data_IF_545129101624
#
_entry.id   IF_545129101624
#
_cell.length_a   1.000
_cell.length_b   1.000
_cell.length_c   1.000
_cell.angle_alpha   90.00
_cell.angle_beta   90.00
_cell.angle_gamma   90.00
#
_symmetry.space_group_name_H-M   'P 1'
#
loop_
_entity.id
_entity.type
_entity.pdbx_description
1 polymer ?
#
# COMPACT_ATOMS: atom_id res chain seq x y z
N UNK A 1 29.26 0.99 -14.55
CA UNK A 1 29.25 1.21 -13.42
C UNK A 1 27.56 1.52 -13.05
N UNK A 2 27.06 2.19 -13.14
CA UNK A 2 25.33 2.77 -12.99
C UNK A 2 24.54 1.32 -12.52
N UNK A 3 24.69 0.84 -13.03
CA UNK A 3 23.64 -0.22 -13.19
C UNK A 3 23.93 -1.17 -12.19
N UNK A 4 25.65 -1.77 -11.97
CA UNK A 4 25.71 -2.52 -10.75
C UNK A 4 25.12 -1.46 -9.17
N UNK A 5 25.52 0.10 -9.10
CA UNK A 5 24.92 0.39 -7.83
C UNK A 5 23.53 0.42 -7.63
N UNK A 6 23.29 0.98 -8.82
CA UNK A 6 21.92 0.87 -8.49
C UNK A 6 21.14 -0.62 -7.86
N UNK A 7 21.48 -1.86 -8.35
CA UNK A 7 20.97 -2.95 -8.18
C UNK A 7 21.64 -3.14 -6.53
N UNK A 8 22.51 -2.35 -5.91
CA UNK A 8 23.08 -2.79 -4.72
C UNK A 8 22.22 -1.66 -3.94
N UNK A 9 21.91 -0.44 -4.02
CA UNK A 9 21.13 0.20 -3.44
C UNK A 9 19.18 -0.54 -3.40
N UNK A 10 18.97 -0.88 -4.40
CA UNK A 10 18.16 -1.54 -4.07
C UNK A 10 17.88 -2.69 -3.48
N UNK A 11 18.64 -3.64 -3.80
CA UNK A 11 19.04 -4.63 -2.46
C UNK A 11 18.61 -4.45 -0.87
N UNK A 12 19.89 -3.14 -0.43
CA UNK A 12 19.67 -2.48 0.55
C UNK A 12 18.22 -1.93 1.56
N UNK A 13 17.68 -1.59 0.44
CA UNK A 13 16.03 -1.10 0.73
C UNK A 13 15.25 -2.47 0.73
N UNK A 14 15.23 -3.65 0.08
CA UNK A 14 14.85 -4.59 0.37
C UNK A 14 15.15 -5.35 1.60
N UNK A 15 16.01 -5.69 1.71
CA UNK A 15 16.85 -6.27 2.92
C UNK A 15 16.59 -5.32 4.47
N UNK A 16 16.29 -3.85 4.40
CA UNK A 16 16.30 -2.68 5.52
C UNK A 16 14.91 -2.81 5.63
N UNK A 17 14.03 -3.16 4.80
CA UNK A 17 12.47 -3.16 4.99
C UNK A 17 12.37 -4.62 5.62
N UNK A 18 12.52 -5.66 5.16
CA UNK A 18 12.38 -6.76 5.43
C UNK A 18 13.08 -7.05 6.77
N UNK A 19 13.87 -6.36 7.55
CA UNK A 19 14.04 -6.26 8.68
C UNK A 19 13.28 -5.10 9.69
N UNK A 20 12.90 -4.14 9.50
CA UNK A 20 11.83 -2.95 9.18
C UNK A 20 10.64 -3.98 10.04
N UNK A 21 9.99 -4.88 8.97
CA UNK A 21 8.74 -5.36 8.61
C UNK A 21 8.41 -6.47 9.86
N UNK A 22 9.96 -7.09 10.71
CA UNK A 22 10.07 -8.33 11.34
C UNK A 22 10.61 -7.54 12.67
N UNK A 23 11.72 -6.39 12.81
CA UNK A 23 11.65 -6.08 13.77
C UNK A 23 11.61 -4.83 14.48
N UNK A 24 10.74 -4.18 13.84
CA UNK A 24 10.68 -2.71 13.85
C UNK A 24 11.43 -1.67 13.22
N UNK A 25 11.08 -0.61 12.71
CA UNK A 25 11.88 0.21 12.16
C UNK A 25 12.42 1.02 13.55
N UNK A 26 12.29 1.28 14.76
CA UNK A 26 13.15 1.48 15.53
C UNK A 26 13.83 0.59 16.45
N UNK A 27 13.95 -0.67 16.02
CA UNK A 27 14.24 -1.69 16.71
C UNK A 27 15.40 -2.60 15.96
N UNK A 28 15.50 -1.55 14.83
CA UNK A 28 16.87 -2.54 13.65
C UNK A 28 17.56 -1.21 13.62
N UNK A 29 18.85 -1.27 13.71
CA UNK A 29 20.64 -0.45 12.88
C UNK A 29 20.58 -0.83 11.98
N UNK A 30 21.86 0.53 11.76
CA UNK A 30 22.64 0.38 10.49
C UNK A 30 23.57 -1.11 10.66
N UNK A 31 23.80 -1.54 11.69
CA UNK A 31 24.54 -2.68 11.63
C UNK A 31 24.19 -4.00 11.64
N UNK A 32 22.45 -4.16 11.48
CA UNK A 32 21.57 -5.01 11.74
C UNK A 32 21.47 -5.30 9.85
N UNK A 33 21.40 -4.17 9.34
CA UNK A 33 21.15 -3.96 8.16
C UNK A 33 22.18 -4.82 6.99
N UNK A 34 23.50 -3.96 7.56
CA UNK A 34 25.23 -4.12 6.88
C UNK A 34 25.60 -5.89 7.09
N UNK A 35 24.63 -6.43 8.39
CA UNK A 35 25.36 -7.63 9.00
C UNK A 35 24.13 -8.94 8.01
N UNK A 36 22.91 -7.92 8.15
CA UNK A 36 22.16 -9.03 7.22
C UNK A 36 22.46 -9.14 5.15
N UNK A 37 23.01 -8.21 4.98
CA UNK A 37 23.63 -7.64 3.68
C UNK A 37 25.10 -8.39 3.45
N UNK A 38 25.59 -9.03 4.59
CA UNK A 38 26.47 -9.64 4.40
C UNK A 38 28.08 -8.44 3.81
N UNK A 39 28.30 -7.51 4.33
CA UNK A 39 28.78 -6.34 4.35
C UNK A 39 29.38 -5.48 5.52
N UNK A 40 30.38 -4.57 5.40
CA UNK A 40 30.86 -3.59 6.48
C UNK A 40 29.98 -2.73 6.63
N UNK A 41 29.91 -1.98 7.71
CA UNK A 41 29.23 -0.67 8.14
C UNK A 41 29.49 0.26 7.22
N UNK A 42 31.27 0.56 6.60
CA UNK A 42 31.72 1.61 6.04
C UNK A 42 31.14 0.96 4.72
N UNK A 43 30.97 -0.32 3.95
CA UNK A 43 30.50 -0.16 2.83
C UNK A 43 29.03 0.36 2.49
N UNK A 44 28.05 -0.42 3.77
CA UNK A 44 26.59 0.31 3.91
C UNK A 44 27.07 1.83 3.76
N UNK A 45 27.51 2.57 4.48
CA UNK A 45 27.37 4.07 4.38
C UNK A 45 27.80 4.80 3.12
N UNK A 46 28.37 4.17 2.36
CA UNK A 46 28.95 4.46 0.93
C UNK A 46 27.52 4.71 0.27
N UNK A 47 26.30 4.05 0.40
CA UNK A 47 25.00 4.14 -0.31
C UNK A 47 24.01 5.04 0.21
N UNK A 48 24.58 4.88 1.78
CA UNK A 48 23.05 5.48 2.53
C UNK A 48 23.69 6.19 3.90
N UNK A 49 23.39 7.40 4.11
CA UNK A 49 24.47 7.99 5.24
C UNK A 49 23.36 7.67 6.55
N UNK A 50 22.44 6.94 6.66
CA UNK A 50 21.69 6.85 7.58
C UNK A 50 20.15 6.09 7.33
N UNK A 51 19.57 5.53 8.28
CA UNK A 51 18.45 4.54 8.69
C UNK A 51 17.62 5.60 7.70
N UNK A 52 17.56 6.83 8.10
CA UNK A 52 16.53 7.56 7.55
C UNK A 52 16.07 7.61 6.26
N UNK A 53 17.62 7.79 5.42
CA UNK A 53 17.74 8.17 4.41
C UNK A 53 17.14 6.43 3.58
N UNK A 54 17.55 5.51 4.24
CA UNK A 54 17.19 4.04 4.00
C UNK A 54 15.15 4.27 3.45
N UNK A 55 14.34 4.26 4.42
CA UNK A 55 13.07 5.09 4.94
C UNK A 55 12.08 5.65 3.67
N UNK A 56 13.40 6.99 3.63
CA UNK A 56 12.77 7.69 2.64
C UNK A 56 12.87 7.24 1.12
N UNK A 57 14.14 6.57 0.95
CA UNK A 57 13.96 5.75 -0.35
C UNK A 57 13.19 4.67 -0.35
N UNK A 58 12.69 3.77 0.65
CA UNK A 58 11.65 3.12 0.50
C UNK A 58 10.35 3.60 0.35
N UNK A 59 10.03 4.81 1.19
CA UNK A 59 8.88 5.35 0.58
C UNK A 59 8.47 5.90 -0.56
N UNK A 60 9.63 7.12 -1.46
CA UNK A 60 9.51 7.05 -2.51
C UNK A 60 9.59 5.50 -3.58
N UNK A 61 9.99 4.43 -3.53
CA UNK A 61 9.98 3.32 -4.10
C UNK A 61 8.58 2.76 -4.04
N UNK A 62 7.73 3.05 -2.82
CA UNK A 62 6.45 2.92 -2.80
C UNK A 62 5.29 3.55 -3.70
N UNK A 63 5.90 4.88 -4.05
CA UNK A 63 4.86 6.12 -4.66
C UNK A 63 5.09 5.62 -6.36
N UNK A 64 6.52 5.10 -6.61
CA UNK A 64 6.64 4.92 -7.94
C UNK A 64 5.88 3.43 -8.00
N UNK A 65 6.08 2.29 -7.21
CA UNK A 65 5.20 1.56 -7.86
C UNK A 65 3.44 1.59 -7.49
N UNK A 66 2.86 2.42 -6.63
CA UNK A 66 1.63 2.67 -6.92
C UNK A 66 1.33 3.29 -8.49
N UNK A 67 2.24 4.25 -8.91
CA UNK A 67 1.82 4.76 -9.81
C UNK A 67 2.26 3.76 -10.73
N UNK A 68 2.89 3.03 -11.46
CA UNK A 68 3.77 2.31 -12.20
C UNK A 68 2.45 1.38 -12.24
N UNK A 69 2.00 0.67 -11.38
CA UNK A 69 0.27 -0.24 -11.20
C UNK A 69 -0.88 0.73 -11.67
N UNK A 70 -0.91 2.08 -11.21
CA UNK A 70 -2.17 2.68 -11.75
C UNK A 70 -2.02 3.04 -13.33
N UNK A 71 -0.72 2.79 -13.96
CA UNK A 71 -0.46 2.70 -15.21
C UNK A 71 -1.03 1.51 -15.94
N UNK A 72 -0.49 0.41 -15.43
CA UNK A 72 -0.42 -0.92 -16.21
C UNK A 72 -1.99 -1.42 -16.34
N UNK A 73 -2.74 -0.97 -15.23
CA UNK A 73 -4.18 -1.22 -15.14
C UNK A 73 -5.04 0.04 -15.85
N UNK A 74 -4.53 0.83 -16.57
CA UNK A 74 -4.72 2.18 -17.66
C UNK A 74 -6.11 2.44 -16.39
N UNK A 75 -5.53 2.78 -15.08
CA UNK A 75 -6.70 3.97 -14.20
C UNK A 75 -6.70 4.69 -14.45
N UNK A 76 -7.47 5.49 -13.75
CA UNK A 76 -8.18 6.79 -14.00
C UNK A 76 -6.66 8.24 -13.32
N UNK A 77 -5.73 9.03 -14.37
CA UNK A 77 -5.10 9.74 -13.72
C UNK A 77 -5.40 11.36 -14.34
N UNK A 78 -5.01 11.88 -12.68
CA UNK A 78 -5.39 13.46 -12.82
C UNK A 78 -6.17 13.61 -11.77
N UNK A 79 -6.57 15.72 -12.03
CA UNK A 79 -7.33 16.34 -10.69
C UNK A 79 -8.61 14.87 -10.70
N UNK A 80 -9.19 14.87 -9.14
CA UNK A 80 -10.46 14.26 -9.17
C UNK A 80 -11.50 14.35 -10.08
N UNK A 81 -11.67 15.83 -10.42
CA UNK A 81 -13.31 15.43 -11.53
C UNK A 81 -13.06 14.91 -12.62
N UNK A 82 -11.42 14.97 -13.09
CA UNK A 82 -11.65 14.31 -14.74
C UNK A 82 -11.74 12.59 -14.01
N UNK A 83 -10.83 11.67 -12.74
CA UNK A 83 -10.64 10.49 -12.43
C UNK A 83 -12.72 10.26 -12.05
N UNK A 84 -13.01 11.12 -11.21
CA UNK A 84 -14.43 10.75 -10.73
C UNK A 84 -15.16 10.58 -12.24
N UNK A 85 -15.02 11.16 -13.13
CA UNK A 85 -15.47 11.43 -14.43
C UNK A 85 -15.40 9.75 -15.31
N UNK A 86 -14.04 9.56 -15.25
CA UNK A 86 -13.72 8.39 -15.82
C UNK A 86 -13.86 7.07 -15.04
N UNK A 87 -14.02 6.96 -13.73
CA UNK A 87 -15.09 6.07 -12.85
C UNK A 87 -16.57 5.78 -13.02
N UNK A 88 -16.96 7.07 -13.14
CA UNK A 88 -18.40 6.47 -13.61
C UNK A 88 -18.86 5.45 -15.25
N UNK A 89 -17.70 5.97 -16.03
CA UNK A 89 -17.87 5.18 -17.38
C UNK A 89 -17.31 3.82 -17.03
N UNK A 90 -17.01 3.65 -15.77
CA UNK A 90 -15.55 2.62 -15.94
C UNK A 90 -16.45 1.31 -15.55
N UNK A 91 -16.21 0.13 -16.55
CA UNK A 91 -17.30 -1.45 -16.17
C UNK A 91 -16.58 -1.87 -14.61
N UNK A 92 -17.35 -2.42 -13.97
CA UNK A 92 -17.25 -2.87 -12.55
C UNK A 92 -16.84 -3.77 -12.42
N UNK A 93 -16.14 -4.51 -13.60
CA UNK A 93 -15.17 -6.09 -13.54
C UNK A 93 -14.03 -5.29 -13.52
N UNK A 94 -13.64 -4.09 -13.85
CA UNK A 94 -11.95 -3.59 -14.14
C UNK A 94 -12.02 -3.20 -12.92
N UNK A 95 -12.63 -2.12 -11.85
CA UNK A 95 -12.46 -1.91 -10.31
C UNK A 95 -12.53 -2.90 -10.02
N UNK A 96 -13.51 -4.33 -9.80
CA UNK A 96 -13.02 -5.33 -9.25
C UNK A 96 -11.88 -6.18 -9.34
N UNK A 97 -10.81 -6.27 -10.36
CA UNK A 97 -9.54 -6.72 -11.01
C UNK A 97 -8.98 -5.73 -10.33
N UNK A 98 -9.30 -4.40 -10.47
CA UNK A 98 -7.83 -3.59 -9.99
C UNK A 98 -8.13 -4.07 -8.31
N UNK A 99 -9.10 -3.64 -8.02
CA UNK A 99 -9.47 -3.96 -6.07
C UNK A 99 -8.30 -4.97 -6.07
N UNK A 100 -9.04 -6.15 -6.35
CA UNK A 100 -7.92 -7.57 -6.18
C UNK A 100 -6.34 -7.55 -6.28
N UNK A 101 -6.13 -6.28 -7.44
CA UNK A 101 -4.42 -6.20 -7.78
C UNK A 101 -4.34 -5.68 -6.73
N UNK A 102 -4.60 -4.42 -6.35
CA UNK A 102 -4.26 -3.76 -5.38
C UNK A 102 -4.08 -4.58 -3.87
N UNK A 103 -5.23 -5.47 -3.79
CA UNK A 103 -5.14 -6.12 -2.69
C UNK A 103 -3.66 -7.45 -2.38
N UNK A 104 -3.78 -8.03 -3.43
CA UNK A 104 -2.36 -8.59 -3.65
C UNK A 104 -0.96 -7.98 -3.54
N UNK A 105 -1.16 -6.75 -3.98
CA UNK A 105 0.67 -6.20 -3.81
C UNK A 105 0.34 -5.69 -2.27
N UNK A 106 -0.85 -5.33 -1.73
CA UNK A 106 -0.75 -5.09 0.03
C UNK A 106 -0.35 -6.54 0.58
N UNK A 107 -0.67 -7.57 0.06
CA UNK A 107 -0.64 -8.90 0.86
C UNK A 107 0.41 -9.89 0.42
N UNK A 108 0.66 -9.88 -1.06
CA UNK A 108 1.71 -10.96 -1.56
C UNK A 108 3.05 -10.30 -1.73
N UNK A 109 2.59 -9.21 -2.40
CA UNK A 109 4.47 -8.27 -2.99
C UNK A 109 5.27 -8.09 -1.97
N UNK A 110 6.34 -9.05 -2.00
CA UNK A 110 7.26 -8.70 -0.87
C UNK A 110 7.57 -7.18 -0.34
N UNK A 111 7.96 -6.36 -1.09
CA UNK A 111 7.92 -5.26 -0.78
C UNK A 111 6.72 -4.31 -0.17
N UNK A 112 5.75 -4.28 -0.72
CA UNK A 112 4.59 -3.66 0.03
C UNK A 112 3.49 -4.37 0.81
N UNK A 113 4.14 -5.44 0.88
CA UNK A 113 3.71 -6.48 2.39
C UNK A 113 4.64 -6.35 3.64
N UNK A 114 5.85 -5.90 3.07
CA UNK A 114 7.02 -5.49 4.26
C UNK A 114 6.59 -4.29 5.14
N UNK A 115 6.72 -2.75 3.65
CA UNK A 115 6.18 -1.77 3.96
C UNK A 115 4.97 -1.83 5.17
N UNK A 116 3.50 -2.54 4.80
CA UNK A 116 2.63 -2.31 5.86
C UNK A 116 2.51 -2.65 6.76
N UNK A 117 3.46 -4.27 6.91
CA UNK A 117 3.93 -5.01 8.07
C UNK A 117 4.68 -3.84 9.06
N UNK A 118 5.47 -3.16 8.82
CA UNK A 118 6.66 -2.22 9.47
C UNK A 118 5.62 -1.38 9.96
N UNK A 119 4.78 -0.48 8.96
CA UNK A 119 3.96 0.33 9.53
C UNK A 119 2.70 -0.18 10.52
N UNK A 120 2.47 -0.99 10.49
CA UNK A 120 1.49 -1.49 11.18
C UNK A 120 1.97 -1.94 12.79
N UNK A 121 3.11 -1.70 12.67
CA UNK A 121 4.27 -2.35 14.27
C UNK A 121 4.26 -1.05 14.61
N UNK A 122 4.74 0.18 13.93
CA UNK A 122 5.35 1.02 14.31
C UNK A 122 4.61 2.31 14.52
N UNK A 123 2.94 1.90 14.34
CA UNK A 123 2.48 3.03 14.58
C UNK A 123 1.87 3.85 15.40
N UNK A 124 2.42 3.01 16.82
CA UNK A 124 2.24 3.99 18.26
C UNK A 124 3.06 3.80 18.92
N UNK A 125 4.72 3.47 17.80
CA UNK A 125 5.84 4.15 18.66
C UNK A 125 6.46 5.02 18.03
N UNK A 126 6.18 5.67 17.10
CA UNK A 126 7.01 6.59 16.13
C UNK A 126 5.70 7.45 15.59
N UNK A 127 5.93 8.99 16.01
CA UNK A 127 4.76 9.70 15.30
C UNK A 127 4.65 9.85 13.60
N UNK A 128 6.67 10.00 12.97
CA UNK A 128 6.29 9.66 11.83
C UNK A 128 5.54 8.26 10.74
N UNK A 129 5.84 7.15 11.49
CA UNK A 129 5.58 5.99 11.57
C UNK A 129 3.79 5.91 11.54
N UNK A 130 2.88 6.78 12.24
CA UNK A 130 1.54 6.68 12.83
C UNK A 130 1.37 7.68 11.54
N UNK A 131 2.06 8.73 11.26
CA UNK A 131 1.42 9.45 10.24
C UNK A 131 1.16 8.74 8.80
N UNK A 132 2.43 8.09 8.48
CA UNK A 132 2.62 7.39 7.17
C UNK A 132 1.50 6.20 6.99
N UNK A 133 1.08 5.70 8.48
CA UNK A 133 0.08 4.32 8.45
C UNK A 133 -0.90 5.13 8.21
N UNK A 134 -1.65 6.29 8.73
CA UNK A 134 -2.59 7.09 8.54
C UNK A 134 -2.75 7.47 7.42
N UNK A 135 -1.90 7.64 6.31
CA UNK A 135 -1.29 8.15 4.89
C UNK A 135 -1.85 6.79 3.89
N UNK A 136 -1.31 5.94 4.24
CA UNK A 136 -1.26 4.20 3.27
C UNK A 136 -2.51 3.65 3.42
N UNK A 137 -2.70 3.70 4.66
CA UNK A 137 -3.21 2.11 5.36
C UNK A 137 -5.12 2.88 6.16
N UNK A 138 -5.12 4.07 6.15
CA UNK A 138 -6.34 4.05 7.24
C UNK A 138 -7.06 5.21 6.28
N UNK A 139 -6.78 6.39 6.61
CA UNK A 139 -7.63 7.95 7.25
C UNK A 139 -7.05 7.93 5.18
N UNK A 140 -5.56 7.93 4.74
CA UNK A 140 -5.48 8.66 3.54
C UNK A 140 -6.27 7.92 2.28
N UNK A 141 -6.34 6.44 2.31
CA UNK A 141 -7.52 5.63 1.36
C UNK A 141 -8.61 6.08 1.83
N UNK A 142 -9.51 6.17 2.95
CA UNK A 142 -10.71 6.29 3.34
C UNK A 142 -11.28 7.81 2.66
N UNK A 143 -10.13 8.85 3.03
CA UNK A 143 -10.39 10.21 2.49
C UNK A 143 -10.75 10.63 0.68
N UNK A 144 -9.44 9.57 0.09
CA UNK A 144 -9.43 9.90 -1.30
C UNK A 144 -11.02 8.80 -1.63
N UNK A 145 -11.07 8.01 -1.18
CA UNK A 145 -12.78 7.25 -1.32
C UNK A 145 -14.02 8.16 -1.85
N UNK A 146 -14.02 8.36 -0.41
CA UNK A 146 -15.12 9.77 -0.23
C UNK A 146 -15.13 10.89 -1.10
N UNK A 147 -13.57 11.85 -1.27
CA UNK A 147 -13.65 12.15 -2.24
C UNK A 147 -14.61 11.85 -3.44
N UNK A 148 -13.91 10.80 -4.29
CA UNK A 148 -14.02 9.83 -5.25
C UNK A 148 -15.76 10.24 -5.23
N UNK A 149 -16.63 9.25 -4.32
CA UNK A 149 -17.69 9.10 -4.17
C UNK A 149 -18.55 10.16 -4.21
N UNK A 150 -18.31 11.00 -3.82
CA UNK A 150 -18.83 12.31 -3.51
C UNK A 150 -19.12 13.09 -4.94
N UNK A 151 -17.77 13.12 -5.73
CA UNK A 151 -17.93 13.41 -7.14
C UNK A 151 -18.89 12.55 -7.73
N UNK A 152 -19.09 11.39 -7.45
CA UNK A 152 -19.56 10.50 -8.21
C UNK A 152 -21.53 10.03 -7.83
N UNK A 153 -21.65 10.30 -6.47
CA UNK A 153 -22.96 10.13 -6.18
C UNK A 153 -23.58 12.01 -5.64
N UNK A 154 -22.92 12.59 -5.44
CA UNK A 154 -23.46 14.36 -5.31
C UNK A 154 -23.96 14.46 -3.83
N UNK A 155 -23.85 13.70 -2.73
CA UNK A 155 -24.06 13.84 -1.31
C UNK A 155 -22.53 13.28 -0.39
N UNK A 156 -22.82 13.82 0.27
CA UNK A 156 -21.23 13.93 0.86
C UNK A 156 -21.24 13.29 2.20
N UNK A 157 -22.63 13.01 2.73
CA UNK A 157 -23.29 11.91 3.50
C UNK A 157 -23.04 11.08 3.24
N UNK A 158 -23.65 10.13 2.22
CA UNK A 158 -23.75 8.90 1.25
C UNK A 158 -22.22 9.16 0.81
N UNK A 159 -21.64 9.77 0.54
CA UNK A 159 -20.18 9.13 -0.11
C UNK A 159 -19.24 9.07 0.79
N UNK A 160 -19.69 9.24 1.93
CA UNK A 160 -18.40 9.02 3.53
C UNK A 160 -19.13 7.95 3.85
N UNK A 161 -20.08 7.11 4.11
CA UNK A 161 -20.46 5.49 3.96
C UNK A 161 -20.42 5.21 3.54
N UNK A 162 -20.50 5.49 1.53
CA UNK A 162 -19.97 4.27 0.57
C UNK A 162 -18.80 4.00 0.73
N UNK A 163 -17.70 5.12 1.19
CA UNK A 163 -16.54 5.18 1.02
C UNK A 163 -15.90 3.79 2.12
N UNK A 164 -16.61 3.87 3.39
CA UNK A 164 -16.73 3.02 4.57
C UNK A 164 -16.77 1.65 3.81
N UNK A 165 -18.28 1.75 3.67
CA UNK A 165 -18.75 0.37 3.36
C UNK A 165 -17.95 -0.04 2.29
N UNK A 166 -16.75 0.47 1.39
CA UNK A 166 -15.86 -0.02 0.85
C UNK A 166 -14.69 -0.61 1.12
N UNK A 167 -13.89 0.05 1.68
CA UNK A 167 -12.46 0.16 1.84
C UNK A 167 -13.37 -0.77 3.66
N UNK A 168 -13.65 -0.71 4.09
CA UNK A 168 -13.69 -1.05 5.88
C UNK A 168 -13.53 -2.54 5.63
N UNK A 169 -14.31 -3.62 4.72
CA UNK A 169 -14.00 -4.77 4.21
C UNK A 169 -12.56 -5.44 4.00
N UNK A 170 -12.18 -4.44 2.68
CA UNK A 170 -10.94 -4.66 2.28
C UNK A 170 -9.76 -4.36 3.73
N UNK A 171 -9.98 -3.33 4.51
CA UNK A 171 -9.10 -2.86 5.60
C UNK A 171 -8.79 -4.37 6.48
N UNK A 172 -9.92 -4.97 6.68
CA UNK A 172 -10.05 -5.98 7.76
C UNK A 172 -9.30 -7.10 7.14
N UNK A 173 -9.63 -7.39 5.63
CA UNK A 173 -8.77 -8.43 5.17
C UNK A 173 -7.68 -8.45 5.10
N UNK A 174 -7.11 -7.77 4.91
CA UNK A 174 -5.65 -7.71 5.44
C UNK A 174 -5.06 -8.52 6.48
N UNK A 175 -5.69 -7.88 7.56
CA UNK A 175 -5.52 -8.70 8.85
C UNK A 175 -5.73 -10.29 8.79
N UNK A 176 -6.57 -10.31 8.29
CA UNK A 176 -7.08 -12.16 8.62
C UNK A 176 -6.61 -12.60 6.91
N UNK A 177 -6.15 -12.14 6.13
CA UNK A 177 -4.72 -12.51 5.60
C UNK A 177 -4.03 -13.10 5.95
N UNK A 178 -3.03 -12.24 6.42
CA UNK A 178 -1.57 -12.48 7.31
C UNK A 178 -1.89 -13.55 8.24
N UNK A 179 -2.89 -14.32 9.01
CA UNK A 179 -3.38 -14.98 9.91
C UNK A 179 -3.94 -16.51 9.24
N UNK A 180 -4.50 -16.17 7.75
CA UNK A 180 -4.87 -17.42 7.18
C UNK A 180 -3.76 -18.42 6.59
N UNK A 181 -4.38 -19.67 6.94
CA UNK A 181 -3.76 -20.66 6.26
C UNK A 181 -4.12 -21.10 4.71
N UNK A 182 -5.15 -20.65 4.59
CA UNK A 182 -6.05 -20.87 3.27
C UNK A 182 -6.03 -19.16 2.78
N UNK A 183 -5.13 -18.92 2.11
CA UNK A 183 -5.38 -17.73 1.55
C UNK A 183 -6.41 -17.25 0.00
N UNK A 184 -6.60 -18.55 -0.40
CA UNK A 184 -7.66 -18.26 -1.39
C UNK A 184 -8.93 -17.93 -0.60
N UNK A 185 -9.73 -18.75 0.29
CA UNK A 185 -10.72 -18.18 1.37
C UNK A 185 -10.43 -16.72 1.38
N UNK A 186 -9.86 -16.32 1.77
CA UNK A 186 -9.65 -14.45 1.81
C UNK A 186 -9.87 -13.62 0.61
N UNK A 187 -9.20 -14.43 -0.90
CA UNK A 187 -9.60 -13.63 -1.63
C UNK A 187 -10.97 -14.00 -2.13
N UNK A 188 -11.56 -15.44 -2.04
CA UNK A 188 -12.57 -15.34 -2.03
C UNK A 188 -14.02 -14.57 -1.01
N UNK A 189 -13.74 -14.04 0.16
CA UNK A 189 -14.57 -13.08 0.53
C UNK A 189 -14.19 -11.48 0.26
N UNK A 190 -12.96 -11.54 -0.31
CA UNK A 190 -12.66 -10.21 -1.40
C UNK A 190 -13.95 -10.25 -2.39
N UNK A 191 -13.31 -11.33 -3.18
CA UNK A 191 -14.25 -11.18 -4.65
C UNK A 191 -15.87 -11.02 -4.14
N UNK A 192 -16.27 -11.59 -3.36
CA UNK A 192 -18.00 -12.05 -2.55
C UNK A 192 -18.69 -10.23 -2.25
N UNK A 193 -17.37 -9.43 -1.44
CA UNK A 193 -17.73 -8.37 -1.18
C UNK A 193 -17.55 -7.25 -2.27
N UNK A 194 -16.76 -7.07 -3.22
CA UNK A 194 -16.79 -6.26 -4.14
C UNK A 194 -18.14 -6.85 -5.04
N UNK A 195 -18.19 -7.76 -5.09
CA UNK A 195 -19.81 -8.19 -5.57
C UNK A 195 -20.79 -7.89 -5.47
N UNK A 196 -21.15 -7.80 -4.03
CA UNK A 196 -22.08 -7.02 -3.30
C UNK A 196 -22.08 -5.80 -3.63
N UNK A 197 -21.25 -5.24 -3.13
CA UNK A 197 -21.27 -3.38 -3.29
C UNK A 197 -21.10 -3.06 -4.35
N UNK A 198 -20.80 -3.65 -5.61
CA UNK A 198 -20.85 -2.96 -7.00
C UNK A 198 -22.56 -3.62 -7.34
N UNK A 199 -23.04 -4.31 -7.37
CA UNK A 199 -24.54 -4.06 -7.29
C UNK A 199 -25.50 -3.64 -6.45
N UNK A 200 -25.16 -3.22 -5.15
CA UNK A 200 -26.02 -2.03 -4.03
C UNK A 200 -25.46 -1.03 -5.04
N UNK A 201 -23.90 -0.31 -5.81
CA UNK A 201 -23.79 0.77 -6.27
C UNK A 201 -24.85 1.16 -7.50
N UNK A 202 -25.11 -0.15 -8.40
CA UNK A 202 -25.88 -0.46 -9.32
C UNK A 202 -27.86 0.30 -9.23
N UNK A 203 -27.73 -0.01 -8.04
CA UNK A 203 -29.56 0.11 -7.26
C UNK A 203 -29.77 1.30 -6.91
N UNK A 204 -28.61 1.74 -6.22
CA UNK A 204 -28.95 3.26 -5.75
C UNK A 204 -29.09 4.90 -6.49
#
# INVERSE_FOLDING_TARGET
MESKEKNTKEKILEEALKLFAQSGYMGTSMNDIASKLGVTKAALYKHYKSKQEILDSIIEKMKELDIERAKQYEMPEGDLEKVTAEYKEMAFDKIKQFTKVQFLHWTEEEFSCCFRKMLTLEQYREPQMAQLYQNYLASGPLTYMEALFSGMLGDAGKARQTAIDFYGPIFLLYSIYDGAEDKSHVIKLLEEHMDHFLQEMQTS
#
